data_IF_869688951525
#
_entry.id   IF_869688951525
#
_cell.length_a   1.000
_cell.length_b   1.000
_cell.length_c   1.000
_cell.angle_alpha   90.00
_cell.angle_beta   90.00
_cell.angle_gamma   90.00
#
_symmetry.space_group_name_H-M   'P 1'
#
loop_
_entity.id
_entity.type
_entity.pdbx_description
1 polymer ?
#
# COMPACT_ATOMS: atom_id res chain seq x y z
N UNK A 1 -1.46 27.27 -6.81
CA UNK A 1 -1.21 25.24 -6.89
C UNK A 1 0.25 25.22 -5.81
N UNK A 2 0.79 25.56 -5.92
CA UNK A 2 2.21 25.27 -5.50
C UNK A 2 1.82 25.13 -4.03
N UNK A 3 1.10 26.14 -3.50
CA UNK A 3 0.84 25.61 -1.80
C UNK A 3 0.02 24.64 -1.47
N UNK A 4 -1.09 23.65 -2.55
CA UNK A 4 -1.65 22.45 -2.92
C UNK A 4 -0.57 21.64 -2.93
N UNK A 5 0.01 21.92 -4.05
CA UNK A 5 0.93 20.77 -3.95
C UNK A 5 1.99 20.47 -2.95
N UNK A 6 2.17 21.36 -2.21
CA UNK A 6 3.49 21.29 -0.83
C UNK A 6 2.36 20.68 -0.01
N UNK A 7 1.69 20.67 0.20
CA UNK A 7 0.53 20.11 1.74
C UNK A 7 0.23 18.78 1.51
N UNK A 8 -0.35 18.62 0.04
CA UNK A 8 -0.40 17.10 -0.48
C UNK A 8 0.77 16.39 -0.24
N UNK A 9 2.05 16.78 -0.57
CA UNK A 9 3.56 16.15 -0.69
C UNK A 9 3.78 15.86 0.82
N UNK A 10 3.66 16.65 1.46
CA UNK A 10 4.06 16.35 3.07
C UNK A 10 3.45 15.84 3.80
N UNK A 11 1.84 15.75 3.56
CA UNK A 11 0.83 14.80 4.02
C UNK A 11 0.92 13.46 3.59
N UNK A 12 1.60 13.03 2.18
CA UNK A 12 1.89 12.24 1.43
C UNK A 12 3.00 11.44 2.22
N UNK A 13 4.30 12.02 2.81
CA UNK A 13 5.35 11.41 2.81
C UNK A 13 5.40 11.35 4.46
N UNK A 14 4.11 11.99 5.67
CA UNK A 14 3.50 11.83 6.57
C UNK A 14 3.36 10.45 6.87
N UNK A 15 2.14 9.97 5.60
CA UNK A 15 1.76 8.52 5.54
C UNK A 15 2.46 7.98 5.11
N UNK A 16 3.65 7.89 4.63
CA UNK A 16 4.25 7.09 4.17
C UNK A 16 5.00 6.46 5.25
N UNK A 17 5.70 7.30 6.23
CA UNK A 17 6.52 7.18 7.19
C UNK A 17 5.66 6.44 8.40
N UNK A 18 4.26 6.98 8.71
CA UNK A 18 3.60 6.39 9.73
C UNK A 18 3.44 4.64 9.24
N UNK A 19 2.93 4.25 7.94
CA UNK A 19 2.74 2.90 7.70
C UNK A 19 3.87 2.11 7.65
N UNK A 20 5.01 2.53 6.94
CA UNK A 20 6.40 2.26 7.11
C UNK A 20 6.68 1.72 8.58
N UNK A 21 6.43 2.85 9.32
CA UNK A 21 6.36 2.09 10.84
C UNK A 21 5.43 1.31 11.35
N UNK A 22 4.83 1.46 10.69
CA UNK A 22 3.15 0.33 11.44
C UNK A 22 3.84 -1.28 10.68
N UNK A 23 4.00 -1.34 9.88
CA UNK A 23 5.27 -2.60 9.27
C UNK A 23 6.02 -3.14 9.60
N UNK A 24 6.98 -2.54 10.29
CA UNK A 24 8.06 -2.37 11.12
C UNK A 24 7.80 -3.49 12.47
N UNK A 25 6.87 -2.55 13.60
CA UNK A 25 6.69 -2.62 14.45
C UNK A 25 5.36 -3.52 14.64
N UNK A 26 4.99 -3.63 13.98
CA UNK A 26 3.50 -4.54 13.93
C UNK A 26 3.62 -6.10 14.49
N UNK A 27 2.58 -5.63 15.55
CA UNK A 27 2.98 -7.15 16.44
C UNK A 27 2.57 -8.72 16.20
N UNK A 28 1.34 -8.15 15.42
CA UNK A 28 1.06 -9.76 14.10
C UNK A 28 1.20 -9.82 12.91
N UNK A 29 1.21 -11.02 12.55
CA UNK A 29 1.82 -10.84 10.93
C UNK A 29 0.59 -10.22 9.87
N UNK A 30 -1.08 -10.44 10.74
CA UNK A 30 -1.95 -9.73 10.02
C UNK A 30 -1.90 -8.32 9.86
N UNK A 31 -1.19 -7.29 10.58
CA UNK A 31 -0.94 -6.05 10.76
C UNK A 31 0.08 -5.87 9.76
N UNK A 32 1.08 -6.78 9.83
CA UNK A 32 1.92 -6.41 8.70
C UNK A 32 1.51 -6.73 7.35
N UNK A 33 0.89 -7.62 6.92
CA UNK A 33 0.14 -7.23 5.83
C UNK A 33 -0.97 -6.69 5.60
N UNK A 34 -1.74 -6.19 6.56
CA UNK A 34 -2.85 -4.81 5.80
C UNK A 34 -2.00 -3.48 5.82
N UNK A 35 -0.72 -3.07 6.76
CA UNK A 35 -0.06 -2.59 6.50
C UNK A 35 0.93 -2.34 5.24
N UNK A 36 1.22 -3.41 4.84
CA UNK A 36 1.70 -3.74 3.48
C UNK A 36 0.65 -3.16 2.11
N UNK A 37 -0.35 -3.66 2.18
CA UNK A 37 -1.52 -3.38 1.63
C UNK A 37 -1.36 -1.63 1.61
N UNK A 38 -1.47 -0.72 2.53
CA UNK A 38 -1.90 0.08 2.88
C UNK A 38 -0.95 1.39 2.36
N UNK A 39 0.53 0.54 2.56
CA UNK A 39 2.08 1.09 1.39
C UNK A 39 1.68 1.07 0.13
N UNK A 40 0.87 -0.35 -0.58
CA UNK A 40 0.94 -0.19 -1.75
C UNK A 40 0.15 0.54 -2.35
N UNK A 41 -1.02 1.27 -1.13
CA UNK A 41 -1.86 2.17 -1.83
C UNK A 41 -1.35 3.77 -1.75
N UNK A 42 -0.09 4.02 -0.53
CA UNK A 42 0.26 4.62 -0.51
C UNK A 42 1.31 5.33 -1.66
N UNK A 43 2.20 4.08 -2.04
CA UNK A 43 2.64 4.08 -3.26
C UNK A 43 2.05 4.62 -4.65
N UNK A 44 1.00 4.36 -4.41
CA UNK A 44 -0.28 4.33 -6.04
C UNK A 44 -0.43 6.00 -6.03
N UNK A 45 -1.03 6.65 -4.55
CA UNK A 45 -1.28 7.89 -4.44
C UNK A 45 -0.16 8.92 -4.41
N UNK A 46 1.46 8.51 -4.72
CA UNK A 46 2.70 9.10 -4.98
C UNK A 46 2.63 9.05 -6.02
N UNK A 47 2.62 7.92 -7.27
CA UNK A 47 2.00 7.79 -8.68
C UNK A 47 1.59 8.78 -9.39
N UNK A 48 0.15 9.05 -8.67
CA UNK A 48 -0.39 9.88 -8.90
C UNK A 48 -0.36 11.72 -8.78
N UNK A 49 0.14 11.87 -7.86
CA UNK A 49 0.97 12.81 -7.78
C UNK A 49 1.57 12.97 -8.75
N UNK A 50 2.72 12.31 -8.94
CA UNK A 50 3.53 12.32 -9.84
C UNK A 50 2.73 12.91 -10.97
N UNK A 51 1.95 11.72 -11.88
CA UNK A 51 1.24 11.98 -12.64
C UNK A 51 0.83 13.73 -12.96
N UNK A 52 0.22 14.22 -11.84
CA UNK A 52 -0.22 15.35 -12.18
C UNK A 52 1.05 16.54 -12.29
N UNK A 53 2.04 16.23 -10.93
CA UNK A 53 3.04 17.11 -11.28
C UNK A 53 3.63 17.37 -12.59
N UNK A 54 3.87 16.18 -13.18
CA UNK A 54 4.62 15.92 -14.85
C UNK A 54 3.38 15.94 -15.93
N UNK A 55 2.52 16.18 -15.80
CA UNK A 55 1.63 16.66 -16.63
C UNK A 55 1.53 15.66 -17.81
N UNK A 56 2.14 14.16 -17.40
CA UNK A 56 1.93 13.71 -18.22
C UNK A 56 1.18 11.50 -17.65
N UNK A 57 0.65 11.56 -18.48
CA UNK A 57 -0.13 10.47 -18.20
C UNK A 57 0.21 9.26 -18.06
N UNK A 58 2.07 8.61 -18.26
CA UNK A 58 2.58 7.69 -18.34
C UNK A 58 2.94 7.36 -16.55
N UNK A 59 2.69 7.77 -16.02
CA UNK A 59 2.48 7.42 -14.60
C UNK A 59 1.27 6.32 -14.37
N UNK A 60 -0.04 6.44 -15.21
CA UNK A 60 -1.08 5.82 -15.09
C UNK A 60 -0.79 4.21 -15.30
N UNK A 61 0.53 3.82 -16.13
CA UNK A 61 0.98 2.12 -16.44
C UNK A 61 1.43 1.26 -14.92
N UNK A 62 2.98 2.20 -14.34
CA UNK A 62 3.39 1.56 -13.53
C UNK A 62 2.35 1.73 -12.67
N UNK A 63 1.20 2.72 -12.01
CA UNK A 63 -0.17 2.42 -11.03
C UNK A 63 -0.91 1.55 -11.09
N UNK A 64 -1.28 0.99 -12.50
CA UNK A 64 -2.13 0.00 -13.00
C UNK A 64 -1.59 -1.07 -12.45
N UNK A 65 -0.34 -1.57 -12.36
CA UNK A 65 0.61 -2.68 -12.49
C UNK A 65 1.01 -2.39 -10.95
N UNK A 66 1.12 -1.89 -9.85
CA UNK A 66 1.14 -1.94 -8.84
C UNK A 66 -0.32 -2.07 -8.07
N UNK A 67 -1.22 -1.34 -8.85
CA UNK A 67 -2.35 -2.07 -8.30
C UNK A 67 -2.96 -3.87 -8.14
N UNK A 68 -2.55 -4.22 -9.47
CA UNK A 68 -2.55 -5.86 -9.45
C UNK A 68 -1.82 -6.05 -8.94
N UNK A 69 -0.62 -6.07 -8.58
CA UNK A 69 0.30 -6.57 -7.65
C UNK A 69 -0.08 -6.12 -6.15
N UNK A 70 -0.65 -5.24 -5.76
CA UNK A 70 -1.28 -5.26 -4.11
C UNK A 70 -2.50 -6.38 -4.01
N UNK A 71 -3.54 -5.64 -4.94
CA UNK A 71 -4.65 -6.69 -5.05
C UNK A 71 -4.10 -8.27 -4.78
N UNK A 72 -3.59 -8.53 -5.90
CA UNK A 72 -3.07 -10.18 -5.84
C UNK A 72 -1.79 -10.70 -4.21
N UNK A 73 -1.55 -9.57 -3.95
CA UNK A 73 -0.66 -9.97 -2.51
C UNK A 73 -1.46 -10.14 -1.57
N UNK A 74 -2.63 -9.23 -1.83
CA UNK A 74 -3.86 -9.21 -0.35
C UNK A 74 -4.68 -10.09 -0.48
N UNK A 75 -4.98 -10.79 -1.36
CA UNK A 75 -5.83 -11.86 -1.63
C UNK A 75 -5.15 -12.99 -1.08
N UNK A 76 -3.71 -13.23 -1.87
CA UNK A 76 -2.96 -14.26 -1.42
C UNK A 76 -2.97 -14.35 -0.07
N UNK A 77 -2.37 -13.51 1.06
CA UNK A 77 -2.61 -13.43 2.20
C UNK A 77 -3.26 -13.68 2.94
N UNK A 78 -4.57 -13.44 2.41
CA UNK A 78 -5.94 -13.64 3.18
C UNK A 78 -6.35 -15.43 3.17
N UNK A 79 -5.84 -15.81 2.04
CA UNK A 79 -6.46 -17.32 1.40
C UNK A 79 -5.37 -18.30 2.46
N UNK A 80 -3.97 -17.61 2.79
CA UNK A 80 -2.90 -18.59 3.02
C UNK A 80 -3.33 -18.22 4.81
N UNK A 81 -3.64 -17.40 5.56
CA UNK A 81 -4.24 -17.54 6.88
C UNK A 81 -4.98 -18.53 7.18
N UNK A 82 -6.30 -18.43 6.06
CA UNK A 82 -7.16 -19.02 6.39
C UNK A 82 -7.16 -20.57 6.53
N UNK A 83 -6.11 -20.99 5.36
CA UNK A 83 -5.93 -22.41 5.22
C UNK A 83 -4.95 -22.93 6.60
N UNK A 84 -4.17 -21.97 7.58
CA UNK A 84 -3.31 -21.75 8.44
C UNK A 84 -4.75 -22.44 9.51
N UNK A 85 -5.44 -21.78 9.62
CA UNK A 85 -6.29 -22.27 11.02
C UNK A 85 -7.06 -22.96 10.69
N UNK A 86 -7.87 -23.92 9.38
CA UNK A 86 -8.50 -25.21 9.22
C UNK A 86 -7.26 -26.00 9.35
N UNK A 87 -5.91 -26.34 9.33
CA UNK A 87 -4.82 -26.79 9.55
C UNK A 87 -4.75 -27.42 11.43
N UNK A 88 -4.87 -26.00 12.06
CA UNK A 88 -5.02 -26.11 13.57
C UNK A 88 -6.58 -26.32 14.37
N UNK A 89 -7.40 -26.27 13.47
CA UNK A 89 -9.18 -26.60 13.82
C UNK A 89 -8.72 -28.25 14.04
N UNK A 90 -8.13 -29.30 13.29
CA UNK A 90 -8.49 -30.74 12.52
C UNK A 90 -7.23 -31.29 13.74
N UNK A 91 -6.66 -30.60 14.48
CA UNK A 91 -5.15 -31.31 15.25
C UNK A 91 -6.16 -31.00 16.97
#
# INVERSE_FOLDING_TARGET
MTVVYGIVAAGHAIAALLVGARLVRGPSMLDRAVALDVLVAVIMAGLGLRAIVADEPWELVPMLVVSLVGFTGSAAFARFMLYRDDEVADQ
#
